data_IF_646633094137
#
_entry.id   IF_646633094137
#
_cell.length_a   1.000
_cell.length_b   1.000
_cell.length_c   1.000
_cell.angle_alpha   90.00
_cell.angle_beta   90.00
_cell.angle_gamma   90.00
#
_symmetry.space_group_name_H-M   'P 1'
#
loop_
_entity.id
_entity.type
_entity.pdbx_description
1 polymer ?
#
# COMPACT_ATOMS: atom_id res chain seq x y z
N UNK A 1 71.03 31.84 -6.14
CA UNK A 1 70.05 31.92 -5.06
C UNK A 1 69.39 32.12 -5.86
N UNK A 2 68.23 31.73 -5.24
CA UNK A 2 66.47 32.46 -5.01
C UNK A 2 65.87 31.61 -6.08
N UNK A 3 64.96 30.49 -6.34
CA UNK A 3 63.52 30.19 -6.75
C UNK A 3 62.61 29.34 -6.22
N UNK A 4 61.59 30.38 -5.93
CA UNK A 4 60.43 29.28 -5.92
C UNK A 4 59.83 28.11 -4.98
N UNK A 5 59.61 28.15 -4.01
CA UNK A 5 58.57 27.35 -3.60
C UNK A 5 56.95 27.15 -3.92
N UNK A 6 56.68 26.65 -4.73
CA UNK A 6 54.90 26.92 -4.75
C UNK A 6 54.06 25.95 -3.58
N UNK A 7 53.38 27.08 -2.95
CA UNK A 7 52.16 26.50 -1.82
C UNK A 7 51.19 25.66 -2.77
N UNK A 8 51.33 24.68 -2.43
CA UNK A 8 49.98 23.57 -2.96
C UNK A 8 48.74 23.50 -1.70
N UNK A 9 48.68 24.20 -1.42
CA UNK A 9 46.97 23.85 -0.53
C UNK A 9 46.20 22.93 -1.14
N UNK A 10 46.05 21.50 -0.84
CA UNK A 10 45.07 20.69 -1.31
C UNK A 10 43.63 21.25 -0.50
N UNK A 11 42.99 21.71 -1.45
CA UNK A 11 41.66 21.74 -1.05
C UNK A 11 40.85 20.45 -0.99
N UNK A 12 41.20 19.71 -0.35
CA UNK A 12 40.25 18.95 0.18
C UNK A 12 38.80 19.17 0.59
N UNK A 13 38.04 19.39 -0.57
CA UNK A 13 36.62 19.73 0.01
C UNK A 13 35.88 18.18 0.12
N UNK A 14 35.82 18.04 1.33
CA UNK A 14 35.26 16.66 2.28
C UNK A 14 33.41 17.09 1.31
N UNK A 15 33.30 16.81 0.39
CA UNK A 15 32.04 16.54 0.40
C UNK A 15 31.31 15.06 1.04
N UNK A 16 30.83 16.00 2.30
CA UNK A 16 29.99 15.33 3.12
C UNK A 16 28.78 15.26 2.08
N UNK A 17 28.11 14.34 1.91
CA UNK A 17 26.76 14.08 1.64
C UNK A 17 25.83 14.87 2.64
N UNK A 18 25.93 16.04 2.53
CA UNK A 18 24.67 16.80 3.43
C UNK A 18 23.20 16.05 2.82
N UNK A 19 23.34 15.25 3.68
CA UNK A 19 21.61 14.29 3.61
C UNK A 19 21.12 15.16 4.18
N UNK A 20 20.12 15.85 3.93
CA UNK A 20 18.92 16.69 3.96
C UNK A 20 18.11 15.82 4.80
N UNK A 21 18.46 15.75 5.92
CA UNK A 21 17.15 15.03 6.87
C UNK A 21 16.34 15.76 6.82
N UNK A 22 14.99 15.16 6.46
CA UNK A 22 14.00 14.91 6.00
C UNK A 22 13.09 15.61 7.38
N UNK A 23 12.76 17.23 8.01
CA UNK A 23 12.38 17.57 8.44
C UNK A 23 10.69 17.65 8.97
N UNK A 24 10.45 16.85 9.36
CA UNK A 24 8.67 16.62 9.74
C UNK A 24 8.60 17.30 10.97
N UNK A 25 7.65 18.22 10.71
CA UNK A 25 6.94 18.79 11.94
C UNK A 25 5.23 18.58 12.00
N UNK A 26 4.85 18.02 13.21
CA UNK A 26 3.70 17.95 13.63
C UNK A 26 2.91 19.22 13.84
N UNK A 27 1.81 19.49 13.30
CA UNK A 27 0.80 20.46 12.73
C UNK A 27 -0.64 20.35 13.48
N UNK A 28 -0.59 20.95 14.23
CA UNK A 28 -1.86 20.96 15.45
C UNK A 28 -3.08 22.01 15.02
N UNK A 29 -4.34 21.74 14.32
CA UNK A 29 -5.09 22.41 14.27
C UNK A 29 -6.16 22.38 15.47
N UNK A 30 -6.57 24.17 15.45
CA UNK A 30 -7.37 24.42 16.28
C UNK A 30 -8.83 23.85 16.63
N UNK A 31 -9.29 22.92 15.21
CA UNK A 31 -10.55 22.30 15.80
C UNK A 31 -9.64 20.40 16.08
N UNK A 32 -8.76 20.51 16.62
CA UNK A 32 -7.99 19.04 17.13
C UNK A 32 -7.73 18.05 16.48
N UNK A 33 -6.97 18.32 15.02
CA UNK A 33 -6.68 17.79 14.09
C UNK A 33 -4.78 17.66 14.43
N UNK A 34 -4.52 16.77 14.31
CA UNK A 34 -2.89 16.52 13.51
C UNK A 34 -2.73 15.94 12.29
N UNK A 35 -2.07 17.15 11.70
CA UNK A 35 -0.91 16.99 10.14
C UNK A 35 0.18 16.78 10.12
N UNK A 36 1.07 15.88 9.45
CA UNK A 36 2.61 16.30 9.27
C UNK A 36 2.60 17.34 8.05
N UNK A 37 3.86 17.88 8.64
CA UNK A 37 4.42 18.52 7.28
C UNK A 37 5.54 18.57 7.33
N UNK A 38 6.03 18.20 5.75
CA UNK A 38 7.96 19.00 5.35
C UNK A 38 7.38 20.03 4.44
N UNK A 39 7.89 21.36 5.25
CA UNK A 39 8.35 22.31 4.69
C UNK A 39 9.24 22.45 3.31
N UNK A 40 8.83 23.17 2.16
CA UNK A 40 9.34 22.73 0.65
C UNK A 40 9.30 24.21 -0.20
N UNK A 41 10.30 25.42 0.25
CA UNK A 41 9.44 26.69 -0.03
C UNK A 41 10.53 26.23 -1.29
N UNK A 42 10.95 25.82 -2.13
CA UNK A 42 11.92 25.93 -3.59
C UNK A 42 10.80 25.59 -4.39
N UNK A 43 9.60 24.87 -4.04
CA UNK A 43 8.78 24.31 -5.41
C UNK A 43 7.38 24.97 -4.99
N UNK A 44 6.92 25.70 -5.85
CA UNK A 44 5.55 26.53 -5.61
C UNK A 44 4.48 25.70 -5.88
N UNK A 45 4.44 24.61 -4.77
CA UNK A 45 3.13 23.57 -5.11
C UNK A 45 3.27 22.68 -3.79
N UNK A 46 2.00 22.24 -3.33
CA UNK A 46 1.79 21.76 -2.49
C UNK A 46 0.88 20.54 -2.64
N UNK A 47 1.36 19.41 -1.92
CA UNK A 47 0.85 18.43 -1.95
C UNK A 47 0.41 17.88 -0.45
N UNK A 48 -0.91 17.20 -0.89
CA UNK A 48 -1.69 17.17 0.01
C UNK A 48 -2.29 16.11 0.10
N UNK A 49 -1.85 14.90 1.04
CA UNK A 49 -2.53 14.01 1.69
C UNK A 49 -3.07 13.51 2.99
N UNK A 50 -4.44 12.70 2.35
CA UNK A 50 -5.18 12.33 3.25
C UNK A 50 -5.57 10.94 3.79
N UNK A 51 -5.76 9.83 4.60
CA UNK A 51 -6.37 9.01 4.67
C UNK A 51 -7.45 8.97 5.56
N UNK A 52 -8.43 8.67 5.03
CA UNK A 52 -9.58 8.07 6.28
C UNK A 52 -9.78 6.59 6.31
N UNK A 53 -9.19 5.94 7.40
CA UNK A 53 -9.39 4.53 7.88
C UNK A 53 -10.48 4.14 7.91
N UNK A 54 -10.56 2.73 7.09
CA UNK A 54 -12.16 1.84 7.14
C UNK A 54 -12.39 1.22 6.09
N UNK A 55 -11.88 2.22 4.42
CA UNK A 55 -11.44 1.66 3.34
C UNK A 55 -12.72 0.85 2.57
N UNK A 56 -12.84 0.02 1.68
CA UNK A 56 -13.99 -1.31 1.85
C UNK A 56 -14.23 -1.69 2.36
N UNK A 57 -13.81 -2.27 4.08
CA UNK A 57 -13.90 -3.00 4.89
C UNK A 57 -15.08 -2.32 6.00
N UNK A 58 -15.50 -1.05 5.80
CA UNK A 58 -16.81 -0.51 6.29
C UNK A 58 -17.45 -0.66 5.81
N UNK A 59 -17.36 -1.30 4.54
CA UNK A 59 -18.92 -1.52 4.00
C UNK A 59 -20.10 -2.20 4.48
N UNK A 60 -21.32 -1.66 4.12
CA UNK A 60 -22.10 -2.38 5.07
C UNK A 60 -22.68 -4.09 4.29
N UNK A 61 -23.28 -4.50 5.72
CA UNK A 61 -23.52 -6.21 5.00
C UNK A 61 -24.12 -6.02 3.76
N UNK A 62 -23.97 -6.42 3.20
CA UNK A 62 -24.67 -7.15 1.66
C UNK A 62 -24.66 -5.68 0.66
N UNK A 63 -23.85 -4.94 1.40
CA UNK A 63 -23.38 -3.30 0.23
C UNK A 63 -22.16 -3.25 -0.07
N UNK A 64 -21.23 -4.70 -0.17
CA UNK A 64 -19.92 -4.95 -1.17
C UNK A 64 -19.77 -3.88 -2.04
N UNK A 65 -18.83 -3.32 -2.11
CA UNK A 65 -18.63 -2.29 -3.36
C UNK A 65 -19.08 -0.76 -2.91
N UNK A 66 -19.75 -0.58 -2.08
CA UNK A 66 -20.34 0.78 -2.09
C UNK A 66 -19.48 1.95 -1.86
N UNK A 67 -18.36 1.47 -1.04
CA UNK A 67 -17.15 2.75 -0.82
C UNK A 67 -16.68 2.97 -2.49
N UNK A 68 -16.38 1.60 -2.74
CA UNK A 68 -15.63 1.92 -3.98
C UNK A 68 -16.21 2.40 -5.34
N UNK A 69 -17.84 1.99 -5.61
CA UNK A 69 -18.44 2.84 -6.46
C UNK A 69 -18.62 4.64 -5.77
N UNK A 70 -18.94 4.87 -4.28
CA UNK A 70 -18.60 6.14 -3.97
C UNK A 70 -17.35 6.75 -3.98
N UNK A 71 -16.27 6.15 -3.77
CA UNK A 71 -15.28 6.62 -4.16
C UNK A 71 -15.01 7.76 -5.71
N UNK A 72 -15.26 6.43 -6.45
CA UNK A 72 -15.24 7.30 -8.05
C UNK A 72 -16.60 8.09 -8.42
N UNK A 73 -17.54 8.45 -7.50
CA UNK A 73 -18.42 9.70 -7.79
C UNK A 73 -18.13 10.95 -7.10
N UNK A 74 -16.71 10.98 -6.32
CA UNK A 74 -16.42 11.99 -5.34
C UNK A 74 -16.00 12.93 -6.54
N UNK A 75 -15.50 13.14 -7.31
CA UNK A 75 -14.88 13.60 -8.59
C UNK A 75 -16.49 14.12 -9.76
N UNK A 76 -17.36 13.03 -9.89
CA UNK A 76 -18.06 13.50 -11.04
C UNK A 76 -19.58 14.35 -10.67
N UNK A 77 -18.85 15.36 -10.25
CA UNK A 77 -19.69 16.88 -9.89
C UNK A 77 -19.90 16.92 -8.34
N UNK A 78 -19.90 18.29 -7.89
CA UNK A 78 -20.08 18.42 -6.13
C UNK A 78 -20.30 20.00 -6.35
N UNK A 79 -21.00 19.89 -5.16
CA UNK A 79 -22.02 20.82 -5.26
C UNK A 79 -22.66 21.38 -5.73
N UNK A 80 -22.44 23.34 -6.51
CA UNK A 80 -23.01 23.54 -7.79
C UNK A 80 -22.33 23.00 -9.25
N UNK A 81 -21.49 22.04 -9.40
CA UNK A 81 -21.00 21.46 -10.14
C UNK A 81 -21.56 20.34 -10.46
N UNK A 82 -21.75 20.18 -12.40
CA UNK A 82 -21.28 19.29 -12.94
C UNK A 82 -20.37 18.30 -13.07
N UNK A 83 -19.77 16.99 -13.27
CA UNK A 83 -18.84 16.51 -13.56
C UNK A 83 -17.55 17.46 -14.34
N UNK A 84 -18.62 17.67 -15.32
CA UNK A 84 -17.10 18.47 -16.57
C UNK A 84 -16.99 20.19 -15.55
N UNK A 85 -18.32 20.55 -15.23
CA UNK A 85 -18.17 22.10 -14.58
C UNK A 85 -16.91 21.98 -13.47
N UNK A 86 -16.47 21.21 -12.77
CA UNK A 86 -16.12 20.27 -11.63
C UNK A 86 -14.36 20.08 -12.59
N UNK A 87 -14.26 19.56 -13.66
CA UNK A 87 -13.18 18.98 -14.06
C UNK A 87 -12.45 20.41 -14.82
N UNK A 88 -13.37 21.40 -15.06
CA UNK A 88 -12.64 22.72 -16.06
C UNK A 88 -12.28 23.46 -14.33
N UNK A 89 -12.95 23.30 -13.45
CA UNK A 89 -12.54 24.31 -12.81
C UNK A 89 -11.18 24.18 -11.94
N UNK A 90 -11.08 22.52 -12.23
CA UNK A 90 -9.56 21.83 -11.26
C UNK A 90 -8.54 22.20 -12.21
N UNK A 91 -9.01 22.19 -13.60
CA UNK A 91 -7.53 22.18 -14.59
C UNK A 91 -7.38 23.67 -14.88
N UNK A 92 -8.76 24.64 -14.44
CA UNK A 92 -8.20 26.20 -14.85
C UNK A 92 -6.99 26.12 -13.40
N UNK A 93 -7.25 25.77 -12.40
CA UNK A 93 -6.89 26.12 -11.28
C UNK A 93 -4.99 25.44 -11.06
N UNK A 94 -4.89 24.37 -12.38
CA UNK A 94 -3.74 23.91 -12.46
C UNK A 94 -3.40 22.89 -10.92
N UNK A 95 -4.93 22.41 -10.91
CA UNK A 95 -5.06 21.31 -9.72
C UNK A 95 -5.13 19.83 -10.10
N UNK A 96 -4.43 18.96 -9.15
CA UNK A 96 -4.99 17.32 -9.79
C UNK A 96 -5.28 17.10 -7.97
N UNK A 97 -6.39 16.44 -8.54
CA UNK A 97 -7.02 15.10 -6.85
C UNK A 97 -7.04 14.13 -7.48
N UNK A 98 -6.86 13.21 -6.35
CA UNK A 98 -7.25 11.68 -6.79
C UNK A 98 -8.06 10.97 -5.70
N UNK A 99 -8.64 10.50 -5.77
CA UNK A 99 -9.41 9.66 -5.03
C UNK A 99 -9.05 8.59 -5.13
N UNK A 100 -8.93 7.29 -4.34
CA UNK A 100 -8.51 6.02 -4.36
C UNK A 100 -9.70 5.26 -2.95
N UNK A 101 -9.17 3.82 -2.89
CA UNK A 101 -9.89 3.16 -1.97
C UNK A 101 -8.86 1.60 -2.08
N UNK A 102 -8.35 1.89 -0.82
CA UNK A 102 -8.24 0.34 -0.03
C UNK A 102 -8.90 -0.54 0.36
N UNK A 103 -8.68 -1.51 1.19
CA UNK A 103 -9.47 -2.26 1.95
C UNK A 103 -9.73 -1.39 3.31
N UNK A 104 -8.34 -0.67 3.60
CA UNK A 104 -8.38 -0.45 4.79
C UNK A 104 -8.26 1.46 5.21
N UNK A 105 -8.45 2.12 3.57
CA UNK A 105 -9.05 3.20 4.07
C UNK A 105 -9.05 4.30 2.77
N UNK A 106 -10.11 5.36 2.68
CA UNK A 106 -10.48 5.98 1.63
C UNK A 106 -9.10 6.82 1.31
N UNK A 107 -8.31 6.96 0.21
CA UNK A 107 -7.46 8.22 0.08
C UNK A 107 -7.56 9.19 -0.83
N UNK A 108 -7.41 10.80 -0.27
CA UNK A 108 -7.48 11.92 -1.20
C UNK A 108 -5.97 12.25 -1.38
N UNK A 109 -5.34 12.70 -2.28
CA UNK A 109 -4.45 12.77 -3.19
C UNK A 109 -4.34 14.20 -3.75
N UNK A 110 -4.05 15.45 -3.17
CA UNK A 110 -4.47 16.36 -4.07
C UNK A 110 -3.02 17.19 -4.33
N UNK A 111 -2.97 17.87 -5.45
CA UNK A 111 -1.71 18.97 -5.51
C UNK A 111 -2.36 20.12 -6.00
N UNK A 112 -1.59 21.23 -5.81
CA UNK A 112 -2.09 22.59 -6.09
C UNK A 112 -0.90 23.57 -6.17
N UNK A 113 -1.05 24.77 -6.95
CA UNK A 113 0.15 25.67 -6.77
C UNK A 113 -0.16 26.68 -5.59
N UNK A 114 1.02 27.18 -4.94
CA UNK A 114 0.75 27.84 -4.00
C UNK A 114 -0.08 29.15 -3.85
N UNK A 115 -0.14 29.97 -5.54
CA UNK A 115 -1.09 30.98 -5.67
C UNK A 115 -2.38 30.77 -5.73
N UNK A 116 -2.92 29.17 -6.10
CA UNK A 116 -4.22 28.83 -6.14
C UNK A 116 -4.57 28.04 -4.93
N UNK A 117 -4.05 28.00 -4.12
CA UNK A 117 -4.49 27.00 -2.89
C UNK A 117 -5.89 27.14 -1.97
N UNK A 118 -6.26 28.67 -2.12
CA UNK A 118 -7.92 28.93 -1.44
C UNK A 118 -8.61 28.16 -2.12
N UNK A 119 -8.49 28.48 -3.43
CA UNK A 119 -9.78 28.06 -4.57
C UNK A 119 -9.84 26.33 -4.81
N UNK A 120 -8.03 25.87 -4.62
CA UNK A 120 -8.50 24.83 -4.99
C UNK A 120 -8.56 23.94 -3.71
N UNK A 121 -8.64 24.06 -2.79
CA UNK A 121 -9.24 24.09 -1.42
C UNK A 121 -10.52 23.87 -1.34
N UNK A 122 -11.02 24.98 -1.45
CA UNK A 122 -12.62 25.05 -1.76
C UNK A 122 -13.23 24.26 -2.52
N UNK A 123 -12.60 23.82 -3.69
CA UNK A 123 -13.03 22.85 -4.67
C UNK A 123 -12.73 21.42 -3.95
N UNK A 124 -11.71 21.25 -3.73
CA UNK A 124 -11.34 20.29 -3.01
C UNK A 124 -12.71 19.80 -1.79
N UNK A 125 -12.81 20.63 -0.89
CA UNK A 125 -13.97 20.83 0.13
C UNK A 125 -15.25 20.46 -0.76
N UNK A 126 -15.63 20.91 -1.39
CA UNK A 126 -17.08 20.34 -2.34
C UNK A 126 -16.94 19.02 -2.50
N UNK A 127 -15.41 18.44 -3.45
CA UNK A 127 -16.14 16.85 -3.53
C UNK A 127 -16.13 16.20 -2.64
N UNK A 128 -15.51 16.27 -1.30
CA UNK A 128 -15.31 15.72 -0.06
C UNK A 128 -16.58 15.82 0.85
N UNK A 129 -17.20 17.03 0.98
CA UNK A 129 -18.39 17.33 1.86
C UNK A 129 -19.81 17.11 0.84
N UNK A 130 -19.74 17.59 -0.04
CA UNK A 130 -20.68 17.82 -0.69
C UNK A 130 -20.76 16.90 -2.41
N UNK A 131 -20.54 15.81 -2.33
CA UNK A 131 -20.58 15.02 -3.63
C UNK A 131 -22.30 14.90 -3.91
N UNK A 132 -22.60 15.74 -5.60
CA UNK A 132 -23.78 15.48 -5.72
C UNK A 132 -24.44 14.04 -5.80
N UNK A 133 -24.33 12.77 -6.07
CA UNK A 133 -24.33 11.66 -6.63
C UNK A 133 -25.43 11.60 -7.57
N UNK A 134 -25.33 12.43 -8.95
CA UNK A 134 -26.26 12.45 -9.77
C UNK A 134 -26.76 11.49 -10.78
N UNK A 135 -27.88 11.20 -10.78
CA UNK A 135 -28.26 9.91 -10.79
C UNK A 135 -27.74 9.10 -12.42
N UNK A 136 -27.26 9.96 -13.00
CA UNK A 136 -26.77 9.89 -14.64
C UNK A 136 -25.67 9.25 -14.46
N UNK A 137 -25.03 10.36 -13.44
CA UNK A 137 -23.22 10.12 -13.34
C UNK A 137 -23.17 9.08 -12.57
N UNK A 138 -23.85 8.31 -11.46
CA UNK A 138 -24.25 7.07 -10.77
C UNK A 138 -23.90 5.94 -11.41
N UNK A 139 -24.82 5.76 -12.91
CA UNK A 139 -25.33 4.88 -13.20
C UNK A 139 -24.07 4.89 -14.52
N UNK A 140 -23.63 5.97 -14.70
CA UNK A 140 -22.63 5.75 -15.86
C UNK A 140 -21.33 5.08 -15.70
N UNK A 141 -20.57 5.66 -14.11
CA UNK A 141 -19.90 4.87 -12.90
C UNK A 141 -20.18 3.41 -13.07
N UNK A 142 -21.34 3.14 -12.24
CA UNK A 142 -21.39 2.18 -12.45
C UNK A 142 -21.41 0.99 -13.41
N UNK A 143 -21.77 1.27 -14.28
CA UNK A 143 -21.11 0.65 -15.78
C UNK A 143 -19.87 0.33 -16.07
N UNK A 144 -19.24 1.51 -15.62
CA UNK A 144 -17.53 1.14 -15.87
C UNK A 144 -17.02 0.07 -14.77
N UNK A 145 -17.53 0.31 -13.63
CA UNK A 145 -17.19 -0.72 -12.53
C UNK A 145 -17.65 -2.24 -12.91
N UNK A 146 -19.15 -1.88 -13.22
CA UNK A 146 -19.52 -3.43 -13.87
C UNK A 146 -18.92 -3.88 -15.05
N UNK A 147 -18.12 -3.49 -15.76
CA UNK A 147 -17.46 -3.70 -16.90
C UNK A 147 -15.83 -3.89 -16.60
N UNK A 148 -15.15 -3.34 -15.57
CA UNK A 148 -14.20 -3.65 -14.88
C UNK A 148 -14.21 -5.37 -14.52
N UNK A 149 -15.74 -5.27 -13.54
CA UNK A 149 -15.76 -6.66 -12.51
C UNK A 149 -15.69 -7.63 -13.66
N UNK A 150 -16.26 -7.43 -15.18
CA UNK A 150 -16.02 -8.32 -16.04
C UNK A 150 -14.78 -9.22 -16.87
N UNK A 151 -14.52 -7.98 -16.89
CA UNK A 151 -13.05 -8.36 -17.33
C UNK A 151 -12.20 -9.26 -16.15
N UNK A 152 -12.26 -8.63 -14.76
CA UNK A 152 -11.25 -9.60 -13.82
C UNK A 152 -11.69 -10.58 -13.77
N UNK A 153 -13.62 -10.97 -13.72
CA UNK A 153 -13.92 -12.48 -14.03
C UNK A 153 -13.00 -13.41 -15.22
N UNK A 154 -12.31 -12.52 -15.80
CA UNK A 154 -11.73 -13.31 -16.97
C UNK A 154 -10.26 -13.38 -17.05
N UNK A 155 -9.73 -12.49 -15.66
CA UNK A 155 -8.54 -12.35 -15.35
C UNK A 155 -8.09 -13.25 -14.27
N UNK A 156 -6.92 -14.49 -14.84
CA UNK A 156 -6.75 -15.38 -14.29
C UNK A 156 -5.59 -15.00 -12.84
N UNK A 157 -5.22 -13.37 -12.39
CA UNK A 157 -4.87 -13.18 -11.92
C UNK A 157 -5.55 -12.63 -10.74
N UNK A 158 -6.36 -11.56 -10.99
CA UNK A 158 -7.83 -11.33 -10.33
C UNK A 158 -8.51 -12.68 -9.58
N UNK A 159 -8.53 -13.76 -10.43
CA UNK A 159 -9.50 -14.82 -10.20
C UNK A 159 -8.22 -15.49 -9.10
N UNK A 160 -7.36 -15.95 -8.80
CA UNK A 160 -6.41 -15.89 -8.06
C UNK A 160 -6.34 -15.33 -6.69
N UNK A 161 -6.27 -13.56 -6.97
CA UNK A 161 -6.58 -12.98 -5.89
C UNK A 161 -7.52 -13.02 -4.98
N UNK A 162 -8.73 -13.28 -5.38
CA UNK A 162 -10.50 -13.76 -4.87
C UNK A 162 -10.29 -14.90 -4.39
N UNK A 163 -9.59 -15.97 -4.55
CA UNK A 163 -9.65 -17.36 -4.50
C UNK A 163 -8.90 -17.39 -3.50
N UNK A 164 -7.54 -16.69 -3.23
CA UNK A 164 -6.40 -16.45 -2.01
C UNK A 164 -7.06 -15.46 -0.95
N UNK A 165 -8.26 -14.57 -0.99
CA UNK A 165 -8.77 -14.29 -0.16
C UNK A 165 -10.31 -14.69 0.38
N UNK A 166 -10.44 -14.96 -0.11
CA UNK A 166 -11.78 -15.75 0.57
C UNK A 166 -11.28 -16.81 1.15
N UNK A 167 -10.19 -17.84 0.72
CA UNK A 167 -9.54 -19.26 1.18
C UNK A 167 -9.17 -18.49 2.74
N UNK A 168 -8.58 -17.03 2.67
CA UNK A 168 -7.64 -16.87 4.04
C UNK A 168 -8.42 -16.54 5.11
N UNK A 169 -9.34 -15.59 4.53
CA UNK A 169 -10.14 -14.19 5.14
C UNK A 169 -11.78 -15.32 5.67
N UNK A 170 -11.87 -16.14 5.22
CA UNK A 170 -13.41 -15.98 4.67
C UNK A 170 -14.52 -15.05 4.98
N UNK A 171 -15.27 -14.98 6.14
CA UNK A 171 -16.83 -13.52 6.51
C UNK A 171 -15.67 -12.44 6.27
N UNK A 172 -14.78 -12.34 6.78
CA UNK A 172 -13.57 -11.06 7.24
C UNK A 172 -14.13 -10.20 5.71
N UNK A 173 -14.43 -8.99 5.87
CA UNK A 173 -14.47 -7.98 4.90
C UNK A 173 -13.13 -8.24 3.92
N UNK A 174 -11.75 -7.94 3.99
CA UNK A 174 -10.69 -8.82 3.47
C UNK A 174 -11.00 -9.95 2.57
N UNK A 175 -12.05 -11.33 2.56
CA UNK A 175 -12.21 -12.00 2.10
C UNK A 175 -13.18 -12.17 1.24
N UNK A 176 -13.35 -10.75 0.48
CA UNK A 176 -14.23 -10.62 -0.40
C UNK A 176 -13.89 -9.41 -1.40
N UNK A 177 -13.76 -9.81 -2.88
CA UNK A 177 -13.77 -7.95 -3.55
C UNK A 177 -14.10 -6.82 -2.89
N UNK A 178 -13.28 -5.64 -2.65
CA UNK A 178 -13.56 -4.42 -2.36
C UNK A 178 -14.54 -3.92 -3.34
N UNK A 179 -14.27 -3.73 -4.62
CA UNK A 179 -14.93 -3.43 -5.98
C UNK A 179 -16.72 -3.81 -6.00
N UNK A 180 -16.68 -4.88 -4.78
CA UNK A 180 -17.84 -5.44 -5.10
C UNK A 180 -18.48 -6.97 -5.97
N UNK A 181 -19.16 -7.43 -6.10
CA UNK A 181 -19.43 -8.60 -7.51
C UNK A 181 -20.69 -7.42 -8.09
N UNK A 182 -20.97 -8.37 -9.22
CA UNK A 182 -21.69 -8.24 -10.54
C UNK A 182 -23.06 -7.89 -9.85
N UNK A 183 -23.28 -8.81 -8.79
CA UNK A 183 -24.74 -8.98 -7.98
C UNK A 183 -24.96 -7.62 -7.41
N UNK A 184 -23.70 -7.19 -6.10
CA UNK A 184 -23.97 -6.14 -4.97
C UNK A 184 -23.59 -5.12 -5.65
N UNK A 185 -22.70 -4.82 -6.85
CA UNK A 185 -22.38 -3.19 -7.43
C UNK A 185 -24.07 -3.14 -8.58
N UNK A 186 -24.48 -4.21 -8.70
CA UNK A 186 -25.98 -3.60 -9.46
C UNK A 186 -26.82 -3.81 -9.01
N UNK A 187 -27.20 -3.94 -7.33
CA UNK A 187 -28.20 -3.94 -6.44
C UNK A 187 -28.02 -2.45 -5.93
N UNK A 188 -26.64 -1.69 -5.49
CA UNK A 188 -26.41 -0.55 -4.75
C UNK A 188 -27.48 0.70 -5.63
N UNK A 189 -27.64 1.31 -4.65
CA UNK A 189 -28.61 2.44 -4.72
C UNK A 189 -27.99 3.74 -4.64
N UNK A 190 -28.37 4.81 -5.07
CA UNK A 190 -27.99 6.29 -4.46
C UNK A 190 -27.80 6.40 -2.57
N UNK A 191 -28.95 6.14 -2.04
CA UNK A 191 -29.02 5.93 -0.90
C UNK A 191 -27.88 5.16 0.00
N UNK A 192 -27.24 4.15 -0.64
CA UNK A 192 -26.66 2.80 -0.38
C UNK A 192 -24.63 3.87 -0.09
N UNK A 193 -24.72 4.27 -1.82
CA UNK A 193 -23.43 5.83 -1.74
C UNK A 193 -23.36 6.78 -0.74
N UNK A 194 -24.84 7.59 -0.48
CA UNK A 194 -24.40 8.62 1.05
C UNK A 194 -24.07 7.93 2.32
N UNK A 195 -24.85 6.77 2.54
CA UNK A 195 -24.60 5.84 3.62
C UNK A 195 -22.64 5.59 3.34
N UNK A 196 -22.35 5.19 2.22
CA UNK A 196 -20.84 5.30 2.38
C UNK A 196 -19.93 6.18 2.41
N UNK A 197 -20.33 7.30 1.76
CA UNK A 197 -19.71 8.42 2.17
C UNK A 197 -19.74 8.96 3.72
N UNK A 198 -20.56 8.91 3.92
CA UNK A 198 -20.82 8.95 5.52
C UNK A 198 -20.17 8.12 6.92
N UNK A 199 -19.76 6.95 6.26
CA UNK A 199 -19.30 6.24 6.72
C UNK A 199 -17.53 5.90 6.70
N UNK A 200 -17.12 6.23 5.40
CA UNK A 200 -15.97 6.08 5.15
C UNK A 200 -15.20 7.30 5.18
N UNK A 201 -15.86 8.39 5.20
CA UNK A 201 -15.70 9.79 5.07
C UNK A 201 -15.77 10.55 6.73
N UNK A 202 -14.85 10.09 7.46
CA UNK A 202 -15.01 10.99 9.28
C UNK A 202 -14.17 11.41 9.57
N UNK A 203 -14.78 12.45 10.73
CA UNK A 203 -13.21 13.20 11.82
C UNK A 203 -12.49 12.24 12.40
N UNK A 204 -13.19 11.08 12.75
CA UNK A 204 -12.74 10.14 14.18
C UNK A 204 -11.57 9.04 13.64
N UNK A 205 -11.14 9.29 12.25
CA UNK A 205 -10.00 8.51 12.24
C UNK A 205 -9.33 9.01 11.06
N UNK A 206 -8.84 10.18 10.71
CA UNK A 206 -7.98 10.51 9.58
C UNK A 206 -6.83 10.86 10.11
N UNK A 207 -6.12 11.03 8.80
CA UNK A 207 -4.49 10.93 8.79
C UNK A 207 -3.88 12.10 8.10
N UNK A 208 -3.63 13.16 8.24
CA UNK A 208 -3.45 13.73 7.32
C UNK A 208 -1.60 14.41 7.37
N UNK A 209 -1.19 14.31 5.72
CA UNK A 209 0.17 14.86 5.58
C UNK A 209 0.46 15.97 4.23
N UNK A 210 1.11 16.89 4.36
CA UNK A 210 1.43 17.54 3.64
C UNK A 210 3.02 17.94 3.11
N UNK A 211 3.48 18.42 2.01
CA UNK A 211 4.62 18.50 1.47
C UNK A 211 4.96 19.56 0.51
N UNK A 212 5.74 20.36 0.79
CA UNK A 212 5.94 21.99 -0.71
C UNK A 212 5.72 23.00 0.34
N UNK A 213 5.66 24.16 -0.41
CA UNK A 213 5.68 25.83 -0.03
C UNK A 213 3.78 26.25 0.75
N UNK A 214 3.84 25.36 1.86
CA UNK A 214 2.85 25.56 2.97
C UNK A 214 3.25 25.74 4.32
N UNK A 215 3.08 27.21 4.62
CA UNK A 215 3.55 26.79 6.22
C UNK A 215 1.53 26.38 6.96
N UNK A 216 2.66 25.81 9.01
CA UNK A 216 1.83 25.54 9.10
C UNK A 216 0.55 25.81 9.81
N UNK A 217 0.80 27.50 9.50
CA UNK A 217 -0.65 27.64 9.87
C UNK A 217 -1.24 27.95 8.56
N UNK A 218 -0.75 27.83 8.03
CA UNK A 218 -1.82 27.12 6.21
C UNK A 218 -2.26 25.95 5.98
N UNK A 219 -1.70 25.09 6.42
CA UNK A 219 -1.95 23.53 6.83
C UNK A 219 -2.94 23.36 7.65
N UNK A 220 -3.24 24.23 8.93
CA UNK A 220 -3.66 23.98 10.28
C UNK A 220 -5.50 24.06 9.45
N UNK A 221 -5.33 25.89 8.79
CA UNK A 221 -6.77 26.23 8.25
C UNK A 221 -7.16 25.10 7.14
N UNK A 222 -6.55 24.83 6.33
CA UNK A 222 -6.94 23.93 5.12
C UNK A 222 -7.84 22.44 6.13
N UNK A 223 -6.92 22.04 6.72
CA UNK A 223 -7.44 20.47 7.64
C UNK A 223 -8.81 20.87 7.87
N UNK A 224 -8.67 21.67 8.97
CA UNK A 224 -10.15 22.37 9.31
C UNK A 224 -11.02 22.82 8.89
N UNK A 225 -10.94 23.66 7.34
CA UNK A 225 -11.84 23.86 6.59
C UNK A 225 -12.05 22.48 5.64
N UNK A 226 -11.40 21.51 5.31
CA UNK A 226 -12.04 20.33 4.77
C UNK A 226 -12.58 19.56 5.53
N UNK A 227 -11.97 19.45 6.64
CA UNK A 227 -12.83 18.11 7.72
C UNK A 227 -14.45 18.88 8.38
N UNK A 228 -14.04 20.06 8.21
CA UNK A 228 -15.36 20.91 9.20
C UNK A 228 -17.32 20.39 8.72
N UNK A 229 -17.40 19.86 7.54
CA UNK A 229 -18.73 19.58 7.04
C UNK A 229 -18.70 18.28 7.17
N UNK A 230 -17.72 17.43 7.41
CA UNK A 230 -17.33 15.47 7.26
C UNK A 230 -18.36 14.94 8.74
N UNK A 231 -18.91 14.04 8.68
CA UNK A 231 -19.44 12.95 10.19
C UNK A 231 -18.07 13.29 11.07
N UNK A 232 -18.91 13.55 12.36
CA UNK A 232 -17.58 13.32 13.64
C UNK A 232 -17.28 11.72 13.44
N UNK A 233 -17.94 10.83 13.14
CA UNK A 233 -17.80 9.52 13.56
C UNK A 233 -18.52 8.70 12.36
N UNK A 234 -17.31 7.93 11.71
CA UNK A 234 -17.70 6.96 10.69
C UNK A 234 -18.25 5.74 11.30
N UNK A 235 -18.29 4.59 10.03
CA UNK A 235 -19.26 3.21 9.92
C UNK A 235 -17.96 2.37 10.82
N UNK A 236 -18.61 1.79 11.93
CA UNK A 236 -17.72 0.73 12.53
C UNK A 236 -16.23 0.48 11.90
N UNK A 237 -14.81 0.24 12.27
CA UNK A 237 -13.77 -0.37 12.21
C UNK A 237 -14.33 -2.33 12.65
N UNK A 238 -13.82 -3.15 11.37
CA UNK A 238 -13.94 -4.41 11.48
C UNK A 238 -13.44 -5.02 12.72
N UNK A 239 -13.15 -5.92 13.18
CA UNK A 239 -12.36 -6.58 14.08
C UNK A 239 -11.28 -7.37 13.24
N UNK A 240 -10.01 -7.92 13.99
CA UNK A 240 -8.98 -8.94 13.70
C UNK A 240 -9.82 -9.92 12.45
N UNK A 241 -9.05 -10.25 11.94
CA UNK A 241 -9.18 -11.40 10.65
C UNK A 241 -8.63 -12.51 11.60
N UNK A 242 -9.79 -13.90 11.87
CA UNK A 242 -9.37 -14.96 11.99
C UNK A 242 -8.66 -15.48 10.57
N UNK A 243 -7.61 -15.88 10.59
CA UNK A 243 -6.53 -15.98 9.33
C UNK A 243 -7.16 -17.56 9.29
N UNK A 244 -7.10 -18.39 7.73
CA UNK A 244 -7.35 -19.83 7.75
C UNK A 244 -5.93 -20.38 7.12
N UNK A 245 -5.18 -21.17 7.49
CA UNK A 245 -3.92 -21.29 7.10
C UNK A 245 -3.83 -23.12 7.68
N UNK A 246 -4.12 -23.77 6.35
CA UNK A 246 -3.63 -25.37 6.60
C UNK A 246 -2.79 -26.05 5.84
N UNK A 247 -1.51 -24.99 5.47
CA UNK A 247 -0.54 -25.75 4.83
C UNK A 247 -0.86 -26.51 3.59
N UNK A 248 -2.08 -26.15 2.71
CA UNK A 248 -2.56 -27.12 1.97
C UNK A 248 -2.07 -26.71 0.61
N UNK A 249 -2.90 -27.16 -0.39
CA UNK A 249 -2.49 -26.86 -1.87
C UNK A 249 -4.06 -27.01 -2.57
N UNK A 250 -4.96 -25.21 -2.41
CA UNK A 250 -6.30 -25.21 -3.37
C UNK A 250 -5.51 -25.17 -4.76
N UNK A 251 -6.76 -25.75 -5.55
CA UNK A 251 -6.56 -25.54 -7.15
C UNK A 251 -8.03 -25.06 -8.07
N UNK A 252 -7.82 -23.51 -8.65
CA UNK A 252 -9.09 -23.45 -8.95
C UNK A 252 -8.58 -23.52 -10.73
N UNK A 253 -9.43 -24.52 -11.41
CA UNK A 253 -9.50 -24.76 -12.68
C UNK A 253 -9.91 -23.83 -13.65
N UNK A 254 -8.81 -23.13 -14.30
CA UNK A 254 -8.82 -22.15 -15.02
C UNK A 254 -8.31 -22.52 -16.44
N UNK A 255 -8.79 -22.15 -17.21
CA UNK A 255 -8.42 -22.90 -18.87
C UNK A 255 -7.24 -21.69 -19.32
N UNK A 256 -6.21 -21.89 -18.71
CA UNK A 256 -5.12 -20.50 -19.20
C UNK A 256 -3.64 -21.54 -19.28
N UNK A 257 -2.58 -20.81 -20.21
CA UNK A 257 -1.17 -21.41 -20.51
C UNK A 257 -0.81 -21.57 -19.18
N UNK A 258 -0.63 -20.87 -18.60
CA UNK A 258 0.07 -20.87 -17.16
C UNK A 258 -0.64 -20.92 -15.67
N UNK A 259 0.07 -21.43 -14.61
CA UNK A 259 -0.73 -21.64 -13.70
C UNK A 259 -0.52 -20.06 -12.91
N UNK A 260 -1.28 -19.39 -11.96
CA UNK A 260 -1.06 -18.41 -11.33
C UNK A 260 -0.99 -19.45 -9.58
N UNK A 261 0.37 -18.80 -9.50
CA UNK A 261 0.35 -19.62 -7.87
C UNK A 261 0.38 -18.26 -6.70
N UNK A 262 -0.44 -18.24 -6.15
CA UNK A 262 0.07 -17.47 -4.48
C UNK A 262 0.22 -18.35 -3.25
N UNK A 263 1.10 -17.77 -2.59
CA UNK A 263 1.26 -18.80 -1.49
C UNK A 263 1.40 -17.77 -0.29
N UNK A 264 0.76 -18.40 1.00
CA UNK A 264 1.05 -17.11 2.16
C UNK A 264 1.00 -17.94 2.92
N UNK A 265 0.98 -17.87 4.38
CA UNK A 265 1.33 -18.22 5.99
C UNK A 265 0.98 -16.57 6.67
N UNK A 266 0.88 -17.13 7.88
CA UNK A 266 0.62 -16.18 8.90
C UNK A 266 2.31 -14.84 9.24
N UNK A 267 1.34 -14.11 8.86
CA UNK A 267 3.13 -12.93 9.12
C UNK A 267 3.55 -12.37 10.44
N UNK A 268 3.81 -11.16 10.38
CA UNK A 268 4.50 -10.60 11.77
C UNK A 268 3.90 -9.11 11.76
N UNK A 269 3.22 -8.47 12.47
CA UNK A 269 2.56 -7.21 13.16
C UNK A 269 4.33 -6.68 12.72
N UNK A 270 3.45 -5.35 12.40
CA UNK A 270 4.45 -4.14 12.02
C UNK A 270 5.44 -3.19 13.39
N UNK A 271 4.75 -3.55 14.71
CA UNK A 271 5.16 -2.83 15.68
C UNK A 271 5.80 -4.26 16.36
N UNK A 272 5.96 -5.44 15.89
CA UNK A 272 6.89 -6.88 16.68
C UNK A 272 8.17 -6.04 16.67
N UNK A 273 8.63 -6.19 18.02
CA UNK A 273 10.62 -6.28 18.13
C UNK A 273 11.15 -6.82 16.88
N UNK A 274 10.75 -8.06 16.35
CA UNK A 274 11.14 -8.71 15.47
C UNK A 274 11.32 -8.79 13.81
N UNK A 275 10.31 -7.44 13.53
CA UNK A 275 9.86 -6.66 12.66
C UNK A 275 10.96 -6.66 11.32
N UNK A 276 11.98 -6.02 11.80
CA UNK A 276 13.12 -5.79 10.87
C UNK A 276 14.07 -6.57 10.67
N UNK A 277 14.35 -7.68 11.29
CA UNK A 277 15.04 -8.70 11.45
C UNK A 277 13.73 -9.72 10.51
N UNK A 278 12.49 -9.85 10.42
CA UNK A 278 11.47 -10.60 9.35
C UNK A 278 11.65 -9.95 8.20
N UNK A 279 12.03 -8.52 8.28
CA UNK A 279 11.76 -7.41 6.66
C UNK A 279 13.38 -7.86 6.29
N UNK A 280 14.34 -8.16 6.60
CA UNK A 280 15.15 -8.15 5.84
C UNK A 280 15.55 -9.84 5.25
N UNK A 281 15.31 -11.13 6.60
CA UNK A 281 14.94 -12.44 5.97
C UNK A 281 13.96 -12.82 4.46
N UNK A 282 13.04 -11.55 4.39
CA UNK A 282 11.93 -12.19 3.55
C UNK A 282 12.80 -11.08 2.30
N UNK A 283 13.43 -9.93 2.38
CA UNK A 283 14.15 -9.85 1.08
C UNK A 283 15.17 -10.24 0.43
N UNK A 284 15.80 -11.34 1.74
CA UNK A 284 16.95 -12.53 1.37
C UNK A 284 16.04 -13.54 0.35
N UNK A 285 15.14 -13.97 0.82
CA UNK A 285 14.22 -14.79 0.73
C UNK A 285 13.49 -14.46 -0.36
N UNK A 286 12.84 -13.63 -0.53
CA UNK A 286 11.88 -13.46 -1.74
C UNK A 286 11.94 -11.81 -2.11
N UNK A 287 12.27 -10.83 -1.45
CA UNK A 287 11.62 -9.52 -1.57
C UNK A 287 13.37 -8.83 -2.59
N UNK A 288 13.99 -8.92 -2.73
CA UNK A 288 15.36 -9.00 -2.99
C UNK A 288 15.41 -8.48 -4.95
N UNK A 289 14.75 -9.14 -5.56
CA UNK A 289 14.51 -9.15 -7.00
C UNK A 289 15.33 -10.23 -7.55
N UNK A 290 16.35 -9.98 -8.34
CA UNK A 290 17.02 -10.84 -9.05
C UNK A 290 18.22 -11.26 -8.21
N UNK A 291 18.18 -10.89 -7.05
CA UNK A 291 19.58 -11.49 -6.14
C UNK A 291 18.61 -12.25 -4.74
N UNK A 292 17.69 -12.30 -5.02
CA UNK A 292 16.75 -13.40 -3.91
C UNK A 292 16.55 -14.74 -3.87
N UNK A 293 16.81 -15.88 -3.06
CA UNK A 293 16.78 -17.29 -3.40
C UNK A 293 15.30 -17.66 -3.55
N UNK A 294 14.45 -17.43 -3.90
CA UNK A 294 13.35 -17.52 -4.74
C UNK A 294 13.88 -17.37 -6.19
N UNK A 295 14.01 -15.99 -6.73
CA UNK A 295 14.25 -15.72 -8.07
C UNK A 295 15.69 -16.59 -8.35
N UNK A 296 16.79 -16.76 -7.69
CA UNK A 296 18.04 -17.79 -8.42
C UNK A 296 17.42 -19.33 -8.29
N UNK A 297 16.68 -19.79 -7.23
CA UNK A 297 16.30 -21.30 -7.26
C UNK A 297 15.32 -21.79 -8.63
N UNK A 298 14.14 -20.92 -8.48
CA UNK A 298 13.15 -20.82 -9.60
C UNK A 298 12.92 -20.48 -10.70
N UNK A 299 13.63 -19.36 -10.66
CA UNK A 299 13.74 -18.22 -12.13
C UNK A 299 15.45 -19.12 -12.41
N UNK A 300 16.40 -18.34 -12.04
CA UNK A 300 17.81 -18.72 -12.69
C UNK A 300 17.84 -20.30 -12.77
N UNK A 301 17.85 -20.98 -11.66
CA UNK A 301 18.78 -22.30 -11.81
C UNK A 301 17.62 -23.29 -12.73
N UNK A 302 16.34 -23.12 -12.56
CA UNK A 302 15.35 -23.59 -13.30
C UNK A 302 14.64 -23.22 -14.38
N UNK A 303 14.25 -22.00 -14.50
CA UNK A 303 13.51 -21.57 -15.56
C UNK A 303 12.15 -21.46 -15.30
N UNK A 304 11.52 -21.90 -14.61
CA UNK A 304 10.05 -22.04 -13.74
C UNK A 304 9.24 -21.14 -14.40
N UNK A 305 9.26 -19.93 -13.62
CA UNK A 305 8.88 -18.50 -13.59
C UNK A 305 9.51 -17.26 -14.67
N UNK A 306 8.75 -16.30 -15.60
CA UNK A 306 9.60 -14.89 -15.18
C UNK A 306 9.76 -14.00 -14.04
N UNK A 307 9.14 -14.37 -13.25
CA UNK A 307 9.40 -13.27 -11.82
C UNK A 307 8.38 -14.95 -10.85
N UNK A 308 9.17 -14.48 -9.52
CA UNK A 308 9.04 -14.95 -8.00
C UNK A 308 9.06 -14.15 -7.19
N UNK A 309 8.13 -13.68 -6.20
CA UNK A 309 8.53 -12.62 -4.99
C UNK A 309 7.98 -12.91 -3.62
N UNK A 310 8.54 -12.41 -2.62
CA UNK A 310 7.66 -12.52 -1.43
C UNK A 310 8.06 -11.31 -0.37
N UNK A 311 6.75 -11.00 0.09
CA UNK A 311 6.76 -9.45 1.34
C UNK A 311 5.74 -10.25 2.15
N UNK A 312 6.22 -9.49 3.06
CA UNK A 312 5.41 -8.92 4.42
C UNK A 312 4.34 -8.36 4.01
N UNK A 313 2.64 -8.52 4.04
CA UNK A 313 1.70 -8.09 4.17
C UNK A 313 1.24 -7.18 4.92
N UNK A 314 1.41 -6.16 5.64
CA UNK A 314 0.82 -5.63 6.90
C UNK A 314 -0.74 -4.99 6.57
N UNK A 315 -1.86 -5.56 6.84
CA UNK A 315 -2.83 -5.05 6.58
C UNK A 315 -2.95 -4.68 8.36
N UNK A 316 -4.25 -3.60 7.81
CA UNK A 316 -4.58 -3.44 9.85
C UNK A 316 -5.30 -4.81 10.29
N UNK A 317 -5.85 -5.46 9.82
CA UNK A 317 -6.63 -6.55 10.40
C UNK A 317 -5.99 -7.91 10.20
N UNK A 318 -4.30 -7.73 9.40
CA UNK A 318 -4.06 -9.04 8.97
C UNK A 318 -2.91 -8.95 8.94
N UNK A 319 -1.99 -9.34 9.80
CA UNK A 319 -0.93 -9.53 9.07
C UNK A 319 -0.08 -11.14 9.02
N UNK A 320 0.45 -11.05 7.11
CA UNK A 320 0.93 -12.42 6.68
C UNK A 320 1.93 -12.05 5.57
N UNK A 321 2.74 -13.36 5.54
CA UNK A 321 3.49 -13.30 4.72
C UNK A 321 3.38 -13.58 3.45
N UNK A 322 3.43 -13.34 2.15
CA UNK A 322 2.44 -13.48 1.08
C UNK A 322 3.89 -13.77 0.01
N UNK A 323 3.34 -14.40 -1.16
CA UNK A 323 4.33 -14.46 -2.28
C UNK A 323 3.84 -14.84 -3.52
N UNK A 324 3.99 -14.66 -4.33
CA UNK A 324 3.36 -14.99 -6.09
C UNK A 324 4.47 -15.60 -7.14
N UNK A 325 3.81 -16.07 -7.97
CA UNK A 325 4.43 -16.57 -9.04
C UNK A 325 3.27 -17.08 -10.13
N UNK A 326 4.04 -17.12 -11.67
CA UNK A 326 2.83 -17.82 -12.17
C UNK A 326 4.65 -18.73 -13.61
N UNK A 327 3.72 -20.09 -13.33
CA UNK A 327 4.86 -20.85 -14.23
C UNK A 327 3.68 -21.83 -15.46
N UNK A 328 4.23 -22.54 -16.36
CA UNK A 328 3.47 -23.34 -17.14
C UNK A 328 3.02 -24.74 -16.36
N UNK A 329 1.88 -24.75 -16.84
CA UNK A 329 0.62 -25.91 -15.89
C UNK A 329 1.75 -27.15 -15.67
N UNK A 330 2.38 -27.59 -16.68
CA UNK A 330 2.89 -28.84 -16.38
C UNK A 330 4.31 -29.04 -15.61
N UNK A 331 4.33 -27.87 -14.84
CA UNK A 331 5.65 -26.96 -14.21
C UNK A 331 5.20 -26.60 -12.36
N UNK A 332 3.94 -26.57 -12.08
CA UNK A 332 3.28 -25.51 -10.85
C UNK A 332 3.82 -26.71 -9.89
N UNK A 333 3.95 -27.85 -10.03
CA UNK A 333 3.62 -29.11 -9.35
C UNK A 333 5.22 -28.61 -8.71
N UNK A 334 6.57 -28.64 -9.40
CA UNK A 334 7.71 -28.40 -9.44
C UNK A 334 7.67 -26.84 -8.34
N UNK A 335 7.42 -26.65 -8.99
CA UNK A 335 7.62 -24.69 -8.47
C UNK A 335 7.15 -24.50 -6.98
N UNK A 336 5.86 -25.28 -6.70
CA UNK A 336 5.37 -25.36 -5.44
C UNK A 336 6.66 -26.10 -4.44
N UNK A 337 6.80 -27.05 -4.59
CA UNK A 337 8.17 -27.91 -4.43
C UNK A 337 9.24 -27.36 -3.93
N UNK A 338 9.71 -26.56 -4.94
CA UNK A 338 10.96 -25.24 -4.66
C UNK A 338 10.68 -24.17 -3.76
N UNK A 339 9.75 -23.78 -3.97
CA UNK A 339 9.28 -22.56 -2.73
C UNK A 339 9.23 -23.36 -1.67
N UNK A 340 8.51 -24.25 -1.10
CA UNK A 340 8.65 -25.02 0.35
C UNK A 340 10.14 -25.56 0.55
N UNK A 341 10.93 -26.16 -0.19
CA UNK A 341 11.90 -26.45 0.13
C UNK A 341 12.78 -24.83 0.03
N UNK A 342 12.84 -24.00 -0.30
CA UNK A 342 13.71 -22.94 0.04
C UNK A 342 12.82 -22.29 1.49
N UNK A 343 11.57 -22.08 1.68
CA UNK A 343 10.91 -21.95 2.76
C UNK A 343 11.77 -22.34 4.16
N UNK A 344 11.89 -24.41 3.79
CA UNK A 344 12.33 -24.71 5.23
C UNK A 344 13.79 -24.66 4.88
N UNK A 345 14.19 -24.74 3.71
CA UNK A 345 16.04 -24.31 4.10
C UNK A 345 16.32 -22.98 5.17
N UNK A 346 15.58 -21.42 4.70
CA UNK A 346 15.94 -20.56 5.06
C UNK A 346 15.06 -20.81 6.99
N UNK A 347 14.34 -21.47 7.20
CA UNK A 347 13.94 -21.93 8.28
C UNK A 347 14.97 -22.25 9.37
N UNK A 348 15.54 -23.26 8.87
CA UNK A 348 16.94 -24.21 9.05
C UNK A 348 18.13 -23.84 9.42
N UNK A 349 18.29 -23.13 8.23
CA UNK A 349 19.95 -22.61 7.77
C UNK A 349 19.84 -21.21 8.33
N UNK A 350 18.88 -20.73 7.82
CA UNK A 350 19.01 -19.25 8.46
C UNK A 350 19.43 -17.89 6.86
N UNK A 351 20.15 -16.97 7.02
CA UNK A 351 20.93 -16.36 6.06
C UNK A 351 22.23 -16.32 6.48
N UNK A 352 22.69 -15.77 4.83
CA UNK A 352 24.44 -16.09 5.33
C UNK A 352 24.88 -14.58 5.89
N UNK A 353 25.89 -14.25 6.46
CA UNK A 353 26.45 -13.07 6.65
C UNK A 353 26.32 -12.36 5.80
N UNK A 354 26.68 -13.00 4.24
CA UNK A 354 26.94 -12.34 2.82
C UNK A 354 25.56 -11.73 2.37
N UNK A 355 25.01 -12.40 2.80
CA UNK A 355 23.16 -12.13 2.16
C UNK A 355 22.81 -11.12 2.83
N UNK A 356 23.00 -11.21 4.15
CA UNK A 356 22.67 -10.12 5.09
C UNK A 356 22.79 -8.58 4.75
N UNK A 357 24.70 -8.73 4.75
CA UNK A 357 25.13 -7.21 4.34
C UNK A 357 24.82 -6.55 3.19
N UNK A 358 24.23 -7.93 2.69
CA UNK A 358 23.86 -6.88 1.19
C UNK A 358 22.73 -6.68 0.91
N UNK A 359 21.80 -6.99 1.65
CA UNK A 359 20.25 -7.29 2.09
C UNK A 359 20.30 -5.80 2.79
N UNK A 360 21.16 -4.88 3.93
CA UNK A 360 21.20 -4.44 4.49
C UNK A 360 21.91 -3.33 3.90
N UNK A 361 22.44 -3.43 2.89
CA UNK A 361 23.50 -2.68 1.95
C UNK A 361 21.95 -1.67 0.78
N UNK A 362 21.34 -2.53 0.22
CA UNK A 362 20.50 -2.28 -0.89
C UNK A 362 19.24 -1.65 -0.48
N UNK A 363 18.89 -2.09 1.30
CA UNK A 363 17.90 -0.95 1.87
C UNK A 363 17.64 -0.05 2.25
N UNK A 364 19.09 0.18 2.89
CA UNK A 364 19.86 1.18 3.33
C UNK A 364 19.86 2.46 1.97
N UNK A 365 20.85 1.97 1.03
CA UNK A 365 21.04 2.56 0.03
C UNK A 365 19.78 3.54 -0.74
N UNK A 366 19.20 2.38 -1.14
CA UNK A 366 17.66 2.77 -1.80
C UNK A 366 16.79 3.49 -0.87
N UNK A 367 16.72 4.18 0.63
CA UNK A 367 15.88 4.53 1.25
C UNK A 367 15.64 6.21 0.87
N UNK A 368 16.79 6.60 0.68
CA UNK A 368 16.06 8.54 0.37
C UNK A 368 15.57 8.44 -0.75
N UNK A 369 16.05 7.34 -1.97
CA UNK A 369 15.28 7.95 -3.26
C UNK A 369 13.86 7.69 -2.92
N UNK A 370 13.42 7.42 -2.11
CA UNK A 370 12.02 6.94 -1.78
C UNK A 370 11.04 8.50 -1.06
N UNK A 371 11.98 9.49 -1.21
CA UNK A 371 11.44 11.01 -1.09
C UNK A 371 11.98 11.83 -1.30
N UNK A 372 11.75 11.63 -3.40
CA UNK A 372 12.11 12.48 -4.25
C UNK A 372 10.55 12.68 -4.45
N UNK A 373 10.44 13.61 -4.40
CA UNK A 373 8.92 14.85 -4.68
C UNK A 373 8.24 14.87 -3.43
N UNK A 374 7.16 15.94 -3.35
CA UNK A 374 6.29 16.14 -2.41
C UNK A 374 5.46 15.28 -1.77
N UNK A 375 4.78 15.00 -3.79
CA UNK A 375 3.43 13.43 -3.65
C UNK A 375 3.95 12.28 -2.81
N UNK A 376 5.39 12.28 -3.40
CA UNK A 376 5.87 10.89 -2.52
C UNK A 376 6.18 10.92 -0.73
N UNK A 377 6.77 12.21 -0.25
CA UNK A 377 7.18 12.55 1.09
C UNK A 377 5.84 12.77 1.44
N UNK A 378 4.95 13.04 0.94
CA UNK A 378 3.24 13.52 2.15
C UNK A 378 2.41 11.75 2.04
N UNK A 379 2.28 10.99 0.90
CA UNK A 379 2.24 9.87 1.10
C UNK A 379 3.31 8.71 2.30
N UNK A 380 3.80 8.95 2.02
CA UNK A 380 5.25 8.04 3.05
C UNK A 380 4.52 8.54 4.41
N UNK A 381 4.40 10.01 4.59
CA UNK A 381 3.93 10.33 5.85
C UNK A 381 2.57 10.23 6.41
N UNK A 382 1.78 10.25 5.58
CA UNK A 382 0.23 9.28 5.73
C UNK A 382 0.14 8.07 5.99
N UNK A 383 0.83 7.14 5.22
CA UNK A 383 1.51 5.94 5.39
C UNK A 383 1.89 5.81 7.04
N UNK A 384 3.07 6.60 7.14
CA UNK A 384 3.89 6.14 8.88
C UNK A 384 2.71 6.58 9.49
N UNK A 385 1.73 7.88 9.80
CA UNK A 385 0.83 7.73 10.62
C UNK A 385 -0.30 6.64 11.28
N UNK A 386 -0.60 6.15 9.88
CA UNK A 386 -1.76 5.31 9.47
C UNK A 386 -1.33 3.87 10.34
N UNK A 387 0.12 3.61 9.85
CA UNK A 387 0.85 2.47 10.43
C UNK A 387 1.58 2.98 12.58
N UNK A 388 0.69 3.76 12.59
CA UNK A 388 1.17 4.10 14.42
C UNK A 388 2.77 4.33 14.77
N UNK A 389 3.50 4.66 13.25
CA UNK A 389 5.06 4.84 13.55
C UNK A 389 5.54 6.08 14.04
N UNK A 390 6.60 6.45 15.01
CA UNK A 390 6.80 7.48 15.37
C UNK A 390 7.15 8.77 13.93
N UNK A 391 7.14 9.79 14.52
CA UNK A 391 7.38 10.88 13.21
C UNK A 391 8.92 11.24 13.37
N UNK A 392 9.52 10.46 14.18
CA UNK A 392 11.25 10.34 13.98
C UNK A 392 12.13 9.31 12.88
N UNK A 393 11.01 8.47 12.81
CA UNK A 393 11.05 6.88 11.91
C UNK A 393 11.64 7.33 10.88
N UNK A 394 11.62 8.31 10.17
CA UNK A 394 12.30 8.85 8.57
C UNK A 394 13.57 8.51 8.92
N UNK A 395 14.18 9.17 10.35
CA UNK A 395 16.03 9.36 10.18
C UNK A 395 16.24 7.88 11.17
N UNK A 396 15.48 6.93 11.97
CA UNK A 396 15.58 6.25 13.01
C UNK A 396 15.47 4.89 12.13
N UNK A 397 14.74 4.69 11.03
CA UNK A 397 14.70 3.54 10.28
C UNK A 397 15.78 2.69 10.07
N UNK A 398 16.72 3.32 9.32
CA UNK A 398 17.64 3.07 8.86
C UNK A 398 19.04 2.25 9.64
N UNK A 399 19.10 2.93 10.96
CA UNK A 399 19.45 1.83 12.63
C UNK A 399 18.89 0.89 13.05
N UNK A 400 17.74 0.85 13.08
CA UNK A 400 16.90 -0.38 13.46
C UNK A 400 17.39 -1.23 11.90
N UNK A 401 17.54 -0.89 11.16
CA UNK A 401 18.23 -2.31 10.13
C UNK A 401 19.28 -2.40 10.24
N UNK A 402 20.59 -1.32 10.31
CA UNK A 402 21.78 -1.78 10.55
C UNK A 402 21.89 -2.47 11.84
N UNK A 403 21.25 -2.62 13.20
CA UNK A 403 21.32 -3.25 14.31
C UNK A 403 20.74 -4.64 14.41
N UNK A 404 20.15 -5.20 13.05
CA UNK A 404 20.21 -6.64 13.37
C UNK A 404 21.16 -7.60 13.00
N UNK A 405 21.25 -8.50 13.67
CA UNK A 405 22.34 -9.73 14.15
C UNK A 405 22.41 -10.56 13.10
N UNK A 406 23.47 -11.17 12.83
CA UNK A 406 23.40 -12.42 11.76
C UNK A 406 22.69 -13.55 12.88
N UNK A 407 22.41 -13.47 14.16
CA UNK A 407 21.72 -14.11 15.00
C UNK A 407 20.41 -13.99 15.04
N UNK A 408 19.82 -12.67 15.06
CA UNK A 408 19.02 -12.71 14.91
C UNK A 408 17.84 -12.56 13.73
N UNK A 409 18.52 -12.18 12.88
CA UNK A 409 17.87 -13.01 11.21
C UNK A 409 18.00 -14.32 11.25
N UNK A 410 18.71 -15.12 11.94
CA UNK A 410 18.51 -16.56 12.07
C UNK A 410 17.54 -17.24 12.76
N UNK A 411 17.52 -16.55 14.11
CA UNK A 411 16.06 -17.03 15.05
C UNK A 411 15.41 -16.89 14.47
N UNK A 412 15.28 -15.18 14.30
CA UNK A 412 14.06 -14.91 13.11
C UNK A 412 13.67 -15.87 11.65
N UNK A 413 14.20 -16.21 11.37
CA UNK A 413 13.76 -16.74 10.33
C UNK A 413 13.12 -18.21 10.73
N UNK A 414 13.86 -18.68 11.29
CA UNK A 414 13.25 -20.43 12.09
C UNK A 414 11.96 -20.18 12.73
N UNK A 415 11.55 -18.90 13.34
CA UNK A 415 10.35 -18.51 14.00
C UNK A 415 9.59 -18.28 13.30
N UNK A 416 9.62 -17.40 12.06
CA UNK A 416 8.47 -16.52 11.37
C UNK A 416 8.40 -17.67 9.89
N UNK A 417 9.34 -18.00 9.34
CA UNK A 417 9.00 -19.20 8.31
C UNK A 417 8.64 -20.65 9.10
N UNK A 418 7.12 -20.94 8.34
CA UNK A 418 6.70 -22.20 8.69
C UNK A 418 6.09 -22.66 7.72
N UNK A 419 7.20 -23.98 6.69
CA UNK A 419 6.71 -24.56 5.67
C UNK A 419 5.71 -25.25 6.25
N UNK A 420 5.16 -25.89 7.03
CA UNK A 420 3.51 -26.60 7.55
C UNK A 420 2.66 -25.87 7.26
N UNK A 421 2.90 -24.43 7.64
CA UNK A 421 1.60 -23.55 7.54
C UNK A 421 1.37 -22.49 6.67
N UNK A 422 2.55 -22.79 5.46
CA UNK A 422 2.49 -21.84 3.86
C UNK A 422 1.37 -22.81 3.15
N UNK A 423 0.40 -22.58 3.02
CA UNK A 423 -0.83 -22.59 2.11
C UNK A 423 -0.57 -22.24 0.73
N UNK A 424 -1.13 -22.92 -0.19
CA UNK A 424 -1.31 -22.29 -1.79
C UNK A 424 -2.58 -22.48 -2.24
N UNK A 425 -2.47 -21.14 -3.31
CA UNK A 425 -3.59 -21.16 -4.31
C UNK A 425 -3.31 -21.19 -5.98
N UNK A 426 -3.88 -22.03 -6.11
CA UNK A 426 -3.22 -22.30 -7.88
C UNK A 426 -4.59 -22.07 -8.96
N UNK A 427 -4.25 -21.25 -9.44
CA UNK A 427 -5.28 -21.10 -10.77
C UNK A 427 -4.63 -21.46 -11.82
N UNK A 428 -5.40 -22.18 -12.65
CA UNK A 428 -5.17 -22.84 -13.81
C UNK A 428 -5.09 -24.45 -14.33
N UNK A 429 -4.19 -25.33 -14.75
CA UNK A 429 -4.85 -26.58 -14.98
C UNK A 429 -3.43 -27.20 -14.86
N UNK A 430 -3.03 -27.27 -13.50
CA UNK A 430 -1.91 -28.01 -12.95
C UNK A 430 -1.60 -29.50 -13.30
N UNK A 431 -0.63 -29.86 -14.51
CA UNK A 431 -0.85 -31.44 -15.00
C UNK A 431 -0.79 -32.59 -13.87
N UNK A 432 -0.06 -31.64 -12.33
CA UNK A 432 0.05 -32.46 -10.80
C UNK A 432 0.27 -31.26 -9.65
N UNK A 433 -1.19 -32.14 -8.61
CA UNK A 433 -1.50 -31.20 -7.65
C UNK A 433 -0.13 -31.59 -6.62
N UNK A 434 0.43 -30.59 -5.66
CA UNK A 434 1.65 -30.97 -4.73
C UNK A 434 0.39 -31.88 -4.15
N UNK A 435 1.24 -32.61 -3.01
CA UNK A 435 0.52 -33.37 -1.49
C UNK A 435 0.13 -32.27 -0.88
N UNK A 436 -1.05 -32.53 -0.39
CA UNK A 436 -1.79 -31.53 0.60
C UNK A 436 -1.23 -32.56 1.99
N UNK A 437 0.05 -31.78 2.99
CA UNK A 437 0.17 -32.69 4.17
C UNK A 437 -0.57 -32.62 5.16
#
# INVERSE_FOLDING_TARGET
MIRFALASVVWVAAALPLWADIAITEVKTPAGFTAWLVEEPAVPAVSLEILFLGGTSVDAPGKRGATHLMTGLLEEGAGDLDARGFAEARDDLAASFGFDVGDDAVSVSARFLSDTTDEAVALLEQALAAPSFAPDAVERVRDQVLAGLRSDAEDPDTIAANAFAAATYGDHPYGSPGEGTLESVAALTRDDLIAAHRGALARDRVVIAAAGDISAEKLADIVDRLLARLPETGAPLPQDAVLAFDGGVTVVPYDTPQTVISFAQPGLARDDPDYFAAYLVNQILGGGGFTSRLTTEVREKRGLTYGIYAYLADKDYADLLVGRAATANARAAETVEVVRAEWARMAAEGPTAEELERAKTYLIGGYPLRFDGNDAIARILVGMQAAGLPIDYVATRNDKIRSVSPQDARRVAAQVLQPEALSFVLVGQPESVPASH
#
